data_IF_353363457050
#
_entry.id   IF_353363457050
#
_cell.length_a   1.000
_cell.length_b   1.000
_cell.length_c   1.000
_cell.angle_alpha   90.00
_cell.angle_beta   90.00
_cell.angle_gamma   90.00
#
_symmetry.space_group_name_H-M   'P 1'
#
loop_
_entity.id
_entity.type
_entity.pdbx_description
1 polymer ?
#
# COMPACT_ATOMS: atom_id res chain seq x y z
N UNK A 1 -5.02 -2.20 17.94
CA UNK A 1 -6.14 -3.11 18.21
C UNK A 1 -6.92 -4.47 18.80
N UNK A 2 -7.19 -4.88 19.10
CA UNK A 2 -7.60 -6.06 19.29
C UNK A 2 -9.04 -6.48 18.62
N UNK A 3 -8.71 -7.52 17.28
CA UNK A 3 -9.72 -7.66 16.77
C UNK A 3 -10.69 -8.36 16.91
N UNK A 4 -11.88 -8.03 16.98
CA UNK A 4 -13.23 -9.13 17.47
C UNK A 4 -13.07 -10.58 16.48
N UNK A 5 -13.69 -11.23 16.77
CA UNK A 5 -13.77 -13.29 16.58
C UNK A 5 -14.08 -12.59 14.65
N UNK A 6 -14.41 -12.24 14.34
CA UNK A 6 -15.67 -11.83 13.10
C UNK A 6 -14.08 -10.94 12.21
N UNK A 7 -13.28 -10.02 13.00
CA UNK A 7 -12.20 -9.22 12.46
C UNK A 7 -11.17 -10.10 12.12
N UNK A 8 -10.92 -11.17 12.99
CA UNK A 8 -10.01 -12.10 13.22
C UNK A 8 -9.94 -13.34 11.75
N UNK A 9 -11.52 -13.33 11.71
CA UNK A 9 -11.93 -14.57 10.96
C UNK A 9 -11.56 -14.27 9.65
N UNK A 10 -12.15 -13.20 9.30
CA UNK A 10 -11.97 -11.74 8.08
C UNK A 10 -10.62 -12.22 7.64
N UNK A 11 -9.50 -11.84 8.52
CA UNK A 11 -8.47 -11.22 8.57
C UNK A 11 -7.77 -12.51 7.48
N UNK A 12 -8.25 -13.94 8.47
CA UNK A 12 -7.29 -15.10 8.12
C UNK A 12 -7.67 -15.67 6.47
N UNK A 13 -9.06 -15.49 6.59
CA UNK A 13 -9.62 -15.89 5.00
C UNK A 13 -9.25 -15.05 4.01
N UNK A 14 -9.41 -13.66 4.20
CA UNK A 14 -8.42 -12.81 3.49
C UNK A 14 -7.03 -13.08 3.02
N UNK A 15 -6.49 -12.94 3.97
CA UNK A 15 -5.00 -13.46 3.60
C UNK A 15 -5.14 -14.56 2.86
N UNK A 16 -5.99 -15.57 2.89
CA UNK A 16 -5.86 -17.46 2.22
C UNK A 16 -5.94 -16.91 0.89
N UNK A 17 -7.54 -16.09 0.65
CA UNK A 17 -7.74 -15.62 -0.96
C UNK A 17 -6.43 -15.09 -1.57
N UNK A 18 -6.08 -13.70 -0.81
CA UNK A 18 -4.86 -12.98 -1.76
C UNK A 18 -3.40 -13.49 -1.67
N UNK A 19 -3.24 -14.31 -0.90
CA UNK A 19 -2.09 -15.27 -0.96
C UNK A 19 -1.88 -16.48 -2.17
N UNK A 20 -3.16 -16.65 -2.74
CA UNK A 20 -3.21 -17.71 -3.12
C UNK A 20 -3.80 -19.01 -3.10
N UNK A 21 -3.81 -19.40 -2.06
CA UNK A 21 -4.40 -20.45 -0.98
C UNK A 21 -5.43 -21.49 -1.60
N UNK A 22 -6.10 -20.39 -2.16
CA UNK A 22 -7.16 -20.74 -3.31
C UNK A 22 -7.13 -19.75 -4.46
N UNK A 23 -6.95 -20.91 -5.59
CA UNK A 23 -6.56 -20.16 -6.56
C UNK A 23 -7.77 -19.65 -7.39
N UNK A 24 -7.54 -18.26 -8.10
CA UNK A 24 -8.28 -17.91 -8.76
C UNK A 24 -9.24 -18.75 -9.55
N UNK A 25 -10.48 -18.57 -9.49
CA UNK A 25 -11.69 -18.85 -10.03
C UNK A 25 -12.26 -20.61 -9.10
N UNK A 26 -10.99 -20.94 -8.59
CA UNK A 26 -11.22 -22.17 -7.33
C UNK A 26 -12.68 -22.01 -6.46
N UNK A 27 -12.96 -23.15 -6.22
CA UNK A 27 -14.35 -22.93 -4.83
C UNK A 27 -13.39 -22.94 -3.61
N UNK A 28 -13.95 -22.21 -2.62
CA UNK A 28 -13.57 -22.17 -1.30
C UNK A 28 -14.23 -23.03 -0.37
N UNK A 29 -13.64 -23.64 1.00
CA UNK A 29 -14.53 -24.68 1.88
C UNK A 29 -16.36 -23.98 2.15
N UNK A 30 -17.13 -25.20 2.17
CA UNK A 30 -18.52 -24.15 2.43
C UNK A 30 -18.34 -23.80 4.08
N UNK A 31 -19.46 -22.94 4.25
CA UNK A 31 -19.59 -22.07 5.95
C UNK A 31 -19.34 -22.98 6.66
N UNK A 32 -19.71 -24.21 6.94
CA UNK A 32 -19.57 -25.38 7.79
C UNK A 32 -18.25 -25.74 8.13
N UNK A 33 -17.53 -26.02 6.95
CA UNK A 33 -16.19 -26.80 7.22
C UNK A 33 -15.21 -25.62 7.24
N UNK A 34 -15.07 -24.17 6.66
CA UNK A 34 -14.70 -23.64 7.54
C UNK A 34 -15.11 -23.00 8.74
N UNK A 35 -15.88 -22.92 9.49
CA UNK A 35 -15.93 -22.97 10.82
C UNK A 35 -15.79 -23.78 11.70
N UNK A 36 -15.18 -25.34 11.39
CA UNK A 36 -14.80 -26.50 12.08
C UNK A 36 -13.45 -25.57 11.68
N UNK A 37 -13.09 -25.58 10.64
CA UNK A 37 -11.44 -25.21 10.56
C UNK A 37 -10.68 -24.33 11.21
N UNK A 38 -11.40 -23.16 11.28
CA UNK A 38 -11.48 -21.58 12.16
C UNK A 38 -11.47 -21.81 13.38
N UNK A 39 -12.29 -22.61 14.39
CA UNK A 39 -12.72 -22.93 15.34
C UNK A 39 -13.87 -21.97 15.54
N UNK A 40 -14.55 -21.53 14.86
CA UNK A 40 -15.66 -20.36 14.80
C UNK A 40 -17.19 -20.68 14.34
N UNK A 41 -17.90 -20.20 14.86
CA UNK A 41 -19.73 -19.99 14.49
C UNK A 41 -20.30 -20.07 12.76
N UNK A 42 -20.51 -20.96 12.22
CA UNK A 42 -21.44 -21.00 10.94
C UNK A 42 -21.21 -19.42 10.46
N UNK A 43 -22.13 -18.42 11.87
CA UNK A 43 -22.87 -16.67 11.58
C UNK A 43 -21.12 -15.87 11.36
N UNK A 44 -20.64 -16.82 12.23
CA UNK A 44 -18.92 -15.62 12.07
C UNK A 44 -18.35 -16.18 10.37
N UNK A 45 -18.26 -17.46 9.92
CA UNK A 45 -17.78 -17.55 8.69
C UNK A 45 -18.89 -16.73 7.85
N UNK A 46 -20.30 -17.21 8.05
CA UNK A 46 -21.09 -15.96 6.85
C UNK A 46 -20.48 -14.66 6.75
N UNK A 47 -20.40 -14.05 8.02
CA UNK A 47 -20.38 -12.54 7.69
C UNK A 47 -19.02 -11.66 7.07
N UNK A 48 -18.06 -12.99 7.21
CA UNK A 48 -16.48 -12.82 7.02
C UNK A 48 -16.74 -13.01 5.25
N UNK A 49 -17.47 -13.91 4.83
CA UNK A 49 -17.60 -14.17 3.39
C UNK A 49 -18.79 -13.45 3.08
N UNK A 50 -19.62 -12.74 3.60
CA UNK A 50 -20.43 -11.68 2.74
C UNK A 50 -19.00 -10.16 2.53
N UNK A 51 -18.65 -10.26 3.90
CA UNK A 51 -17.35 -8.97 3.38
C UNK A 51 -16.02 -9.32 2.64
N UNK A 52 -16.01 -10.74 2.47
CA UNK A 52 -15.52 -10.60 1.06
C UNK A 52 -15.88 -10.60 -0.32
N UNK A 53 -17.10 -10.99 -0.55
CA UNK A 53 -17.86 -10.64 -1.53
C UNK A 53 -17.85 -9.31 -1.69
N UNK A 54 -18.13 -8.30 -0.91
CA UNK A 54 -18.13 -7.15 -1.36
C UNK A 54 -16.80 -5.88 -1.73
N UNK A 55 -15.47 -6.91 -0.96
CA UNK A 55 -14.62 -6.44 -1.63
C UNK A 55 -14.35 -6.70 -2.86
N UNK A 56 -15.10 -8.13 -3.60
CA UNK A 56 -14.59 -8.20 -4.70
C UNK A 56 -13.95 -9.18 -4.92
N UNK A 57 -13.55 -10.02 -3.63
CA UNK A 57 -12.43 -11.32 -4.25
C UNK A 57 -13.06 -12.35 -4.12
N UNK A 58 -14.38 -12.86 -3.72
CA UNK A 58 -14.79 -14.13 -4.32
C UNK A 58 -16.67 -13.48 -4.90
N UNK A 59 -17.21 -14.79 -5.32
CA UNK A 59 -18.60 -14.59 -5.26
C UNK A 59 -19.34 -15.70 -4.77
N UNK A 60 -20.60 -15.64 -4.15
CA UNK A 60 -21.07 -16.86 -4.05
C UNK A 60 -22.47 -16.80 -4.29
N UNK A 61 -22.86 -17.98 -4.95
CA UNK A 61 -24.71 -18.16 -5.83
C UNK A 61 -24.64 -20.11 -5.49
N UNK A 62 -25.83 -20.40 -6.05
CA UNK A 62 -26.88 -21.25 -5.99
C UNK A 62 -25.77 -21.84 -7.11
N UNK A 63 -25.19 -23.66 -6.62
CA UNK A 63 -24.90 -24.18 -7.73
C UNK A 63 -23.59 -24.17 -8.10
N UNK A 64 -23.16 -22.62 -7.79
CA UNK A 64 -21.29 -22.12 -7.91
C UNK A 64 -20.51 -22.60 -6.41
N UNK A 65 -21.67 -22.16 -5.34
CA UNK A 65 -20.29 -22.30 -4.20
C UNK A 65 -19.76 -21.01 -4.07
N UNK A 66 -19.07 -20.96 -3.27
CA UNK A 66 -18.20 -19.91 -2.99
C UNK A 66 -17.41 -20.31 -3.87
N UNK A 67 -16.64 -19.19 -4.51
CA UNK A 67 -15.80 -18.93 -5.65
C UNK A 67 -14.76 -17.55 -5.82
N UNK A 68 -13.23 -18.09 -5.75
CA UNK A 68 -12.44 -16.59 -5.89
C UNK A 68 -12.89 -15.96 -7.26
N UNK A 69 -12.44 -14.64 -7.22
CA UNK A 69 -13.02 -13.77 -7.95
C UNK A 69 -11.41 -13.46 -9.20
N UNK A 70 -11.59 -12.83 -10.64
CA UNK A 70 -10.65 -12.80 -11.33
C UNK A 70 -10.09 -11.24 -10.51
N UNK A 71 -8.62 -11.00 -10.20
CA UNK A 71 -7.99 -10.01 -9.26
C UNK A 71 -8.03 -8.89 -9.86
N UNK A 72 -8.83 -8.16 -11.34
CA UNK A 72 -9.36 -7.39 -11.70
C UNK A 72 -10.91 -6.69 -10.96
N UNK A 73 -11.25 -7.73 -10.00
CA UNK A 73 -12.64 -7.44 -9.88
C UNK A 73 -12.70 -7.20 -8.49
N UNK A 74 -11.54 -7.51 -8.20
CA UNK A 74 -10.80 -6.83 -6.35
C UNK A 74 -11.04 -5.42 -6.21
N UNK A 75 -12.00 -5.31 -4.97
CA UNK A 75 -11.12 -3.87 -4.48
C UNK A 75 -10.12 -3.64 -4.10
N UNK A 76 -8.94 -3.19 -5.18
CA UNK A 76 -7.98 -2.65 -4.52
C UNK A 76 -7.78 -1.74 -3.99
N UNK A 77 -8.70 -0.71 -3.50
CA UNK A 77 -8.04 0.67 -3.37
C UNK A 77 -8.69 0.43 -1.28
N UNK A 78 -9.20 -0.85 -1.37
CA UNK A 78 -9.84 -1.71 0.33
C UNK A 78 -8.47 -1.65 1.03
N UNK A 79 -8.75 -1.24 1.64
CA UNK A 79 -7.25 -1.02 3.28
C UNK A 79 -6.92 -2.54 3.39
N UNK A 80 -7.91 -3.11 3.76
CA UNK A 80 -7.67 -5.04 3.93
C UNK A 80 -7.54 -5.55 3.21
N UNK A 81 -7.58 -5.30 1.77
CA UNK A 81 -6.82 -6.10 0.60
C UNK A 81 -5.73 -5.93 0.26
N UNK A 82 -5.82 -4.79 0.27
CA UNK A 82 -3.78 -4.16 0.14
C UNK A 82 -3.11 -4.59 1.10
N UNK A 83 -3.41 -4.67 2.35
CA UNK A 83 -2.91 -5.28 3.46
C UNK A 83 -2.38 -6.40 3.38
N UNK A 84 -3.54 -7.14 3.39
CA UNK A 84 -3.70 -8.99 3.12
C UNK A 84 -2.61 -9.44 1.61
N UNK A 85 -2.80 -8.26 0.52
CA UNK A 85 -1.36 -8.52 -0.43
C UNK A 85 0.10 -8.32 -0.04
N UNK A 86 0.10 -6.91 0.86
CA UNK A 86 1.32 -6.55 1.17
C UNK A 86 1.99 -7.75 1.84
N UNK A 87 1.43 -8.02 2.83
CA UNK A 87 1.53 -9.50 3.66
C UNK A 87 1.69 -10.76 2.97
N UNK A 88 1.04 -11.26 1.42
CA UNK A 88 1.32 -12.01 0.88
C UNK A 88 2.62 -11.82 -0.10
N UNK A 89 3.20 -10.62 0.02
CA UNK A 89 3.74 -10.12 -1.26
C UNK A 89 4.10 -9.65 -2.50
N UNK A 90 4.42 -8.50 -2.80
CA UNK A 90 3.71 -8.34 -4.45
C UNK A 90 4.97 -8.32 -5.24
N UNK A 91 4.08 -8.74 -5.95
CA UNK A 91 4.80 -9.23 -7.27
C UNK A 91 5.19 -7.95 -8.20
N UNK A 92 6.44 -8.00 -9.23
CA UNK A 92 7.19 -6.94 -9.36
C UNK A 92 5.77 -6.11 -11.21
N UNK A 93 5.09 -6.79 -11.48
CA UNK A 93 3.85 -6.19 -12.06
C UNK A 93 2.82 -5.34 -10.79
N UNK A 94 2.36 -6.08 -9.52
CA UNK A 94 2.29 -4.83 -8.71
C UNK A 94 2.90 -3.47 -8.59
N UNK A 95 4.10 -3.63 -8.35
CA UNK A 95 4.66 -2.74 -8.16
C UNK A 95 5.17 -1.78 -9.10
N UNK A 96 4.88 -1.90 -10.35
CA UNK A 96 4.76 -1.00 -11.82
C UNK A 96 3.03 -0.16 -11.87
N UNK A 97 1.94 -1.14 -11.36
CA UNK A 97 1.09 -0.51 -11.14
C UNK A 97 1.15 0.66 -10.32
N UNK A 98 1.76 0.66 -9.45
CA UNK A 98 1.50 0.96 -8.14
C UNK A 98 2.22 2.80 -8.79
N UNK A 99 3.67 2.12 -9.03
CA UNK A 99 4.63 3.76 -10.04
C UNK A 99 3.86 3.94 -10.64
N UNK A 100 3.18 3.38 -11.58
CA UNK A 100 2.01 4.35 -12.95
C UNK A 100 1.14 4.98 -11.93
N UNK A 101 0.67 4.71 -10.79
CA UNK A 101 -0.86 5.30 -10.08
C UNK A 101 -0.05 6.48 -9.32
N UNK A 102 1.28 6.23 -8.99
CA UNK A 102 2.09 7.93 -8.41
C UNK A 102 2.35 8.69 -8.87
N UNK A 103 2.91 8.17 -10.19
CA UNK A 103 3.26 9.11 -11.37
C UNK A 103 2.09 10.16 -12.13
N UNK A 104 0.97 9.20 -11.85
CA UNK A 104 -0.22 9.74 -12.65
C UNK A 104 -0.94 10.85 -11.42
N UNK A 105 -0.98 10.74 -10.26
CA UNK A 105 -1.95 11.17 -8.81
C UNK A 105 -1.20 11.81 -8.35
N UNK A 106 0.52 12.31 -7.90
CA UNK A 106 1.09 12.28 -6.84
C UNK A 106 1.48 14.09 -7.75
N UNK A 107 2.39 14.37 -8.97
CA UNK A 107 2.12 15.58 -9.77
C UNK A 107 1.42 16.46 -9.55
N UNK A 108 0.01 16.08 -9.93
CA UNK A 108 -1.28 16.78 -9.93
C UNK A 108 -1.82 16.91 -8.47
N UNK A 109 -1.25 15.98 -7.79
CA UNK A 109 -1.83 16.54 -6.49
C UNK A 109 -0.62 17.64 -5.49
N UNK A 110 0.50 17.41 -5.85
CA UNK A 110 1.99 18.22 -5.74
C UNK A 110 1.62 19.60 -6.06
N UNK A 111 1.45 19.96 -7.32
CA UNK A 111 0.61 21.00 -8.21
C UNK A 111 -0.08 21.42 -6.86
N UNK A 112 -1.54 21.06 -6.66
CA UNK A 112 -2.80 21.28 -5.79
C UNK A 112 -1.95 22.09 -4.56
N UNK A 113 -1.00 21.52 -3.74
CA UNK A 113 -0.40 21.51 -2.98
C UNK A 113 0.52 22.74 -2.73
N UNK A 114 1.08 22.90 -3.60
CA UNK A 114 2.01 24.13 -4.21
C UNK A 114 0.90 25.64 -4.68
N UNK A 115 -0.36 25.18 -4.48
CA UNK A 115 -1.33 26.37 -4.83
C UNK A 115 -1.77 26.43 -3.60
N UNK A 116 -2.25 25.43 -2.86
CA UNK A 116 -3.28 25.55 -1.26
C UNK A 116 -2.74 24.85 0.27
N UNK A 117 -1.25 24.68 0.17
CA UNK A 117 -0.61 24.16 1.32
C UNK A 117 -0.66 25.62 2.50
N UNK A 118 -1.64 25.45 3.46
CA UNK A 118 -1.44 26.30 4.18
C UNK A 118 0.48 26.02 5.44
N UNK A 119 0.52 26.95 6.27
CA UNK A 119 1.76 26.79 7.01
C UNK A 119 2.03 26.21 8.09
N UNK A 120 0.48 25.51 8.38
CA UNK A 120 0.59 24.23 9.27
C UNK A 120 0.63 22.86 8.31
N UNK A 121 0.41 22.92 7.05
CA UNK A 121 -0.01 22.00 6.20
C UNK A 121 2.05 21.67 5.56
N UNK A 122 3.01 22.47 5.15
CA UNK A 122 4.14 23.34 5.07
C UNK A 122 5.13 22.73 6.35
N UNK A 123 4.79 22.86 7.65
CA UNK A 123 5.51 22.51 8.61
C UNK A 123 5.76 21.33 8.72
N UNK A 124 4.51 20.35 8.64
CA UNK A 124 4.29 18.95 8.82
C UNK A 124 5.08 18.31 7.65
N UNK A 125 5.03 18.88 6.57
CA UNK A 125 5.99 18.24 5.90
C UNK A 125 7.64 18.18 5.86
N UNK A 126 7.52 19.69 6.63
CA UNK A 126 9.13 20.24 6.90
C UNK A 126 9.43 18.94 8.00
N UNK A 127 8.50 18.91 8.69
CA UNK A 127 9.07 17.71 10.02
C UNK A 127 9.00 16.08 9.49
N UNK A 128 8.57 15.70 8.55
CA UNK A 128 8.72 14.76 7.76
C UNK A 128 10.18 14.46 6.97
N UNK A 129 10.36 16.03 6.40
CA UNK A 129 11.73 15.65 5.64
C UNK A 129 12.79 16.07 6.88
N UNK A 130 12.84 16.25 7.76
CA UNK A 130 14.08 16.37 8.66
C UNK A 130 14.01 15.12 9.50
N UNK A 131 12.88 14.47 9.62
CA UNK A 131 13.33 12.92 9.88
C UNK A 131 13.74 11.94 9.43
N UNK A 132 13.62 12.44 7.58
CA UNK A 132 14.28 11.61 6.63
C UNK A 132 15.57 12.02 6.54
N UNK A 133 16.02 12.98 6.81
CA UNK A 133 17.44 13.61 6.95
C UNK A 133 17.99 13.02 8.44
N UNK A 134 17.53 12.78 9.39
CA UNK A 134 18.25 12.69 10.51
C UNK A 134 18.41 10.79 10.76
N UNK A 135 17.52 10.48 10.00
CA UNK A 135 17.35 9.01 9.81
C UNK A 135 18.66 8.60 8.57
N UNK A 136 19.00 9.30 7.41
CA UNK A 136 20.44 8.97 6.86
C UNK A 136 21.56 9.53 7.29
N UNK A 137 21.66 10.38 8.69
CA UNK A 137 22.88 11.02 8.96
C UNK A 137 23.08 10.09 10.26
N UNK A 138 21.95 9.91 11.22
CA UNK A 138 22.17 9.27 12.40
C UNK A 138 21.60 7.26 12.52
N UNK A 139 21.17 6.90 11.14
CA UNK A 139 20.22 5.82 11.14
C UNK A 139 19.26 6.04 11.59
N UNK A 140 18.19 5.18 11.42
CA UNK A 140 16.29 5.10 11.68
C UNK A 140 15.36 4.76 10.56
N UNK A 141 14.32 4.85 10.93
CA UNK A 141 13.15 4.86 10.22
C UNK A 141 12.77 5.65 8.87
N UNK A 142 13.61 5.74 8.00
CA UNK A 142 14.13 6.59 6.58
C UNK A 142 12.39 6.49 6.05
N UNK A 143 11.92 5.09 6.28
CA UNK A 143 10.58 4.79 5.07
C UNK A 143 9.07 5.44 5.78
N UNK A 144 9.02 5.68 7.15
CA UNK A 144 7.81 5.62 7.75
C UNK A 144 8.07 7.33 7.42
N UNK A 145 9.57 8.03 7.26
CA UNK A 145 9.47 10.00 7.60
C UNK A 145 8.77 10.16 5.76
N UNK A 146 10.01 9.36 4.68
CA UNK A 146 9.40 9.61 3.76
C UNK A 146 7.94 8.95 3.32
N UNK A 147 7.13 8.14 3.66
CA UNK A 147 6.01 7.94 3.83
C UNK A 147 4.81 9.25 4.03
N UNK A 148 5.78 9.80 5.29
CA UNK A 148 4.60 11.04 5.91
C UNK A 148 5.12 12.08 4.96
N UNK A 149 5.92 12.69 4.75
CA UNK A 149 6.41 13.40 3.33
C UNK A 149 5.26 13.41 2.02
N UNK A 150 5.28 11.91 1.60
CA UNK A 150 4.67 11.71 0.57
C UNK A 150 2.84 12.07 0.82
N UNK A 151 2.63 11.60 2.24
CA UNK A 151 1.24 11.88 2.49
C UNK A 151 0.88 13.36 2.78
N UNK A 152 1.75 14.26 3.50
CA UNK A 152 1.69 15.50 3.55
C UNK A 152 1.48 16.10 2.33
N UNK A 153 2.25 15.87 1.39
CA UNK A 153 1.56 16.15 0.11
C UNK A 153 0.38 16.06 -0.51
N UNK A 154 -0.15 15.59 -0.43
CA UNK A 154 -1.15 14.73 -0.98
C UNK A 154 -2.14 15.41 -0.20
N UNK A 155 -1.91 15.54 1.09
CA UNK A 155 -3.23 16.19 2.02
C UNK A 155 -2.91 17.70 2.03
N UNK A 156 -2.22 18.24 1.87
CA UNK A 156 -1.95 19.43 1.30
C UNK A 156 -2.37 20.38 0.03
N UNK A 157 -3.08 19.23 -0.81
CA UNK A 157 -3.79 19.47 -1.86
C UNK A 157 -5.07 19.80 -1.48
N UNK A 158 -5.50 19.47 -0.07
CA UNK A 158 -6.39 19.67 -0.14
C UNK A 158 -7.99 19.68 -0.63
N UNK A 159 -7.47 18.25 -1.19
CA UNK A 159 -8.55 17.68 -1.65
C UNK A 159 -9.32 16.49 -1.41
N UNK A 160 -10.79 16.53 -1.17
CA UNK A 160 -11.30 15.22 0.08
C UNK A 160 -10.63 13.79 -1.02
N UNK A 161 -10.96 14.21 -2.33
CA UNK A 161 -11.19 12.51 -3.26
C UNK A 161 -8.74 12.19 -3.57
N UNK A 162 -8.31 13.34 -3.05
CA UNK A 162 -6.88 13.09 -3.08
C UNK A 162 -6.63 12.42 -1.71
N UNK A 163 -6.66 13.11 -0.78
CA UNK A 163 -6.79 12.95 0.70
C UNK A 163 -7.73 11.66 1.44
N UNK A 164 -8.45 10.90 0.05
CA UNK A 164 -8.99 9.54 0.96
C UNK A 164 -8.00 8.27 -0.25
N UNK A 165 -7.27 8.64 -1.00
CA UNK A 165 -6.46 8.02 -2.05
C UNK A 165 -5.38 7.77 -1.09
N UNK A 166 -4.83 8.85 -0.61
CA UNK A 166 -3.29 8.72 -0.04
C UNK A 166 -3.18 7.53 1.37
N UNK A 167 -4.51 7.50 2.24
CA UNK A 167 -4.84 6.37 3.41
C UNK A 167 -4.85 5.04 2.84
N UNK A 168 -4.51 5.05 1.51
CA UNK A 168 -5.32 3.67 0.67
C UNK A 168 -3.62 3.22 0.00
N UNK A 169 -2.78 4.35 -0.31
CA UNK A 169 -1.46 4.29 -0.86
C UNK A 169 -0.93 3.79 -0.02
N UNK A 170 -1.11 4.26 1.49
CA UNK A 170 -0.07 4.40 2.69
C UNK A 170 0.81 2.42 2.54
N UNK A 171 -0.40 2.05 3.11
CA UNK A 171 -0.12 0.35 3.25
C UNK A 171 0.99 -0.26 1.76
N UNK A 172 0.58 0.33 0.56
CA UNK A 172 1.39 -0.16 -0.37
C UNK A 172 3.07 0.84 -0.68
N UNK A 173 2.51 1.60 -0.57
CA UNK A 173 4.61 2.75 -0.33
C UNK A 173 4.95 2.24 0.58
N UNK A 174 4.57 1.54 1.36
CA UNK A 174 5.40 1.33 2.54
C UNK A 174 6.75 0.08 2.07
N UNK A 175 5.96 -1.27 1.28
CA UNK A 175 6.63 -1.94 1.34
C UNK A 175 7.87 -1.93 -0.29
N UNK A 176 6.84 -0.62 -1.05
CA UNK A 176 8.15 -0.02 -1.92
C UNK A 176 9.15 0.84 -1.32
N UNK A 177 8.71 1.45 -0.47
CA UNK A 177 9.66 2.13 0.01
C UNK A 177 11.13 1.24 0.34
N UNK A 178 10.37 0.47 1.08
CA UNK A 178 11.88 -0.49 1.54
C UNK A 178 12.31 -1.07 0.81
N UNK A 179 11.63 -1.45 -0.78
CA UNK A 179 12.49 -2.45 -1.54
C UNK A 179 13.60 -1.30 -2.35
N UNK A 180 12.67 0.22 -2.61
CA UNK A 180 13.35 0.91 -3.36
C UNK A 180 15.11 1.43 -2.62
N UNK A 181 14.66 1.77 -1.28
CA UNK A 181 15.66 2.29 -0.11
C UNK A 181 16.75 1.25 -0.11
N UNK A 182 16.70 -0.22 -0.68
CA UNK A 182 17.79 -1.28 -0.19
C UNK A 182 18.50 -1.07 -1.08
N UNK A 183 18.56 -0.25 -2.00
CA UNK A 183 19.81 0.51 -2.84
C UNK A 183 21.03 0.89 -2.01
N UNK A 184 22.65 0.77 -1.87
CA UNK A 184 23.63 1.54 -1.39
C UNK A 184 23.53 2.85 -1.66
N UNK A 185 23.53 3.81 -0.64
CA UNK A 185 23.17 5.20 -0.29
C UNK A 185 21.77 5.57 -1.53
N UNK A 186 20.43 4.72 -1.34
CA UNK A 186 19.22 5.15 -1.99
C UNK A 186 18.73 6.15 -1.31
N UNK A 187 18.46 6.32 0.00
CA UNK A 187 17.98 7.53 0.86
C UNK A 187 18.66 8.72 0.97
N UNK A 188 20.25 8.33 0.80
CA UNK A 188 21.51 9.83 0.85
C UNK A 188 20.94 10.72 -0.58
N UNK A 189 21.09 9.50 -1.56
CA UNK A 189 20.34 10.18 -3.09
C UNK A 189 19.12 10.81 -3.06
N UNK A 190 18.14 10.21 -2.37
CA UNK A 190 17.19 10.78 -2.82
C UNK A 190 16.45 12.16 -2.04
N UNK A 191 17.33 12.39 -0.86
CA UNK A 191 16.85 13.66 0.07
C UNK A 191 17.24 15.06 -0.61
N UNK A 192 18.06 15.03 -1.14
CA UNK A 192 17.74 16.48 -2.46
C UNK A 192 16.60 16.50 -3.13
N UNK A 193 16.42 15.23 -3.91
CA UNK A 193 15.08 15.37 -4.83
C UNK A 193 13.56 15.99 -3.72
N UNK A 194 13.60 15.36 -2.15
CA UNK A 194 12.92 15.15 -1.59
C UNK A 194 12.59 16.39 -1.31
N UNK A 195 14.12 17.61 -1.12
CA UNK A 195 13.70 18.60 -0.80
C UNK A 195 13.58 19.75 -1.74
N UNK A 196 14.37 19.44 -2.66
CA UNK A 196 13.35 20.29 -3.78
C UNK A 196 11.74 20.06 -4.39
N UNK A 197 10.89 19.62 -4.31
CA UNK A 197 9.95 19.25 -3.83
C UNK A 197 9.29 20.25 -2.78
N UNK A 198 9.87 20.13 -1.77
CA UNK A 198 9.50 21.00 -0.50
C UNK A 198 9.60 22.34 -0.79
N UNK A 199 10.93 22.70 -1.35
CA UNK A 199 11.26 24.49 -1.36
C UNK A 199 10.37 24.45 -2.55
N UNK A 200 9.85 23.93 -3.73
CA UNK A 200 8.81 24.27 -4.80
C UNK A 200 7.10 24.14 -4.02
N UNK A 201 6.95 23.61 -2.92
CA UNK A 201 6.12 23.91 -2.57
C UNK A 201 5.66 25.14 -1.29
N UNK A 202 6.52 25.45 -1.00
CA UNK A 202 7.20 26.08 -0.11
C UNK A 202 6.64 27.65 -0.42
N UNK A 203 7.74 27.66 -1.71
CA UNK A 203 7.69 29.18 -2.67
C UNK A 203 6.75 29.04 -3.74
N UNK A 204 5.30 28.24 -3.60
CA UNK A 204 4.20 28.02 -4.32
C UNK A 204 4.36 28.17 -5.56
N UNK A 205 5.48 27.64 -5.72
CA UNK A 205 5.12 27.27 -7.45
C UNK A 205 4.88 26.26 -8.02
N UNK A 206 3.49 25.99 -8.60
CA UNK A 206 3.12 24.20 -8.93
C UNK A 206 3.62 23.94 -10.13
N UNK A 207 4.45 25.03 -10.96
CA UNK A 207 5.33 24.09 -12.00
C UNK A 207 6.57 23.47 -11.67
N UNK A 208 7.17 24.47 -10.69
CA UNK A 208 8.58 23.46 -10.43
C UNK A 208 8.17 22.48 -9.64
N UNK A 209 6.93 22.66 -8.77
CA UNK A 209 6.71 21.17 -7.54
C UNK A 209 6.40 20.17 -8.62
N UNK A 210 5.66 19.90 -9.67
CA UNK A 210 4.93 19.55 -10.46
C UNK A 210 6.19 18.49 -10.97
N UNK A 211 7.56 19.54 -11.74
CA UNK A 211 8.39 18.64 -11.94
C UNK A 211 8.83 18.08 -11.50
N UNK A 212 9.31 18.70 -10.10
CA UNK A 212 10.41 18.02 -9.07
C UNK A 212 9.79 16.79 -8.73
N UNK A 213 8.94 16.52 -8.23
CA UNK A 213 8.36 15.57 -8.18
C UNK A 213 7.92 13.96 -9.06
N UNK A 214 7.65 14.54 -10.18
CA UNK A 214 8.34 13.75 -11.22
C UNK A 214 9.20 12.88 -11.45
N UNK A 215 10.27 13.93 -11.10
CA UNK A 215 12.05 13.65 -10.91
C UNK A 215 12.57 12.44 -9.56
N UNK A 216 11.42 12.66 -8.80
CA UNK A 216 11.68 12.05 -7.09
C UNK A 216 10.97 10.68 -7.75
N UNK A 217 9.44 10.62 -8.19
CA UNK A 217 9.38 9.41 -9.02
C UNK A 217 9.57 8.29 -9.68
N UNK A 218 10.37 9.32 -10.55
CA UNK A 218 10.63 8.71 -11.37
C UNK A 218 11.97 7.52 -11.04
N UNK A 219 12.91 8.85 -10.39
CA UNK A 219 14.12 8.07 -9.76
C UNK A 219 13.87 6.77 -8.91
N UNK A 220 12.99 6.92 -7.86
CA UNK A 220 12.44 5.76 -7.27
C UNK A 220 11.29 4.20 -8.14
N UNK A 221 11.31 4.69 -8.99
CA UNK A 221 10.79 3.69 -10.19
C UNK A 221 11.87 3.24 -10.94
N UNK A 222 13.04 3.44 -11.23
CA UNK A 222 14.32 2.95 -11.66
C UNK A 222 14.87 2.09 -10.64
N UNK A 223 15.01 2.74 -9.42
CA UNK A 223 15.31 1.65 -8.42
C UNK A 223 14.91 0.61 -7.80
N UNK A 224 13.52 0.67 -7.79
CA UNK A 224 12.91 -0.52 -8.02
C UNK A 224 13.24 -1.53 -9.00
N UNK A 225 13.26 -0.82 -10.64
CA UNK A 225 13.60 -1.71 -11.36
C UNK A 225 14.76 -2.17 -11.72
N UNK A 226 15.78 -1.43 -11.10
CA UNK A 226 17.20 -2.14 -10.63
C UNK A 226 16.89 -3.21 -9.73
N UNK A 227 16.58 -2.50 -8.24
CA UNK A 227 16.64 -4.00 -7.48
C UNK A 227 15.29 -5.25 -7.92
N UNK A 228 14.54 -5.45 -8.79
CA UNK A 228 13.97 -6.44 -9.70
C UNK A 228 14.74 -7.35 -10.58
N UNK A 229 15.33 -6.36 -11.07
CA UNK A 229 16.53 -6.99 -12.28
C UNK A 229 18.09 -7.63 -11.35
N UNK A 230 18.09 -7.21 -10.27
CA UNK A 230 19.41 -7.68 -9.81
C UNK A 230 19.48 -8.96 -9.39
N UNK A 231 18.19 -9.97 -9.50
CA UNK A 231 18.24 -11.72 -9.37
C UNK A 231 18.78 -11.58 -7.87
N UNK A 232 18.52 -10.35 -6.89
CA UNK A 232 18.74 -10.88 -5.08
C UNK A 232 17.00 -11.12 -5.27
N UNK A 233 17.02 -12.03 -4.45
CA UNK A 233 15.35 -12.51 -4.19
C UNK A 233 14.58 -11.47 -3.75
N UNK A 234 13.61 -10.98 -4.30
CA UNK A 234 12.77 -9.86 -3.73
C UNK A 234 12.70 -10.31 -1.86
N UNK A 235 12.53 -9.49 -1.27
CA UNK A 235 11.97 -10.17 0.34
C UNK A 235 11.01 -11.18 0.08
N UNK A 236 11.59 -12.50 0.38
CA UNK A 236 10.70 -13.44 0.34
C UNK A 236 9.74 -13.71 1.62
N UNK A 237 8.58 -12.57 1.54
CA UNK A 237 7.46 -11.79 2.50
C UNK A 237 6.51 -12.99 2.00
N UNK A 238 6.38 -14.40 1.51
CA UNK A 238 6.29 -15.70 1.42
C UNK A 238 6.06 -16.11 2.85
N UNK A 239 5.89 -15.88 3.62
CA UNK A 239 4.97 -16.94 4.33
C UNK A 239 4.05 -17.60 4.04
N UNK A 240 4.33 -19.03 3.82
CA UNK A 240 3.40 -19.91 3.74
C UNK A 240 1.90 -19.88 4.07
N UNK A 241 0.99 -19.88 3.61
CA UNK A 241 -0.69 -19.16 3.95
C UNK A 241 -0.77 -19.67 4.82
N UNK A 242 -1.26 -18.96 6.47
CA UNK A 242 -1.23 -19.22 7.61
C UNK A 242 -2.14 -20.21 7.67
N UNK A 243 -1.97 -21.01 8.40
CA UNK A 243 -2.50 -22.53 9.22
C UNK A 243 -4.24 -21.61 9.51
N UNK A 244 -4.83 -22.03 9.12
CA UNK A 244 -6.53 -21.61 9.48
C UNK A 244 -6.86 -21.93 10.35
N UNK A 245 -5.89 -22.95 11.44
CA UNK A 245 -6.46 -23.28 12.67
C UNK A 245 -6.07 -21.84 13.57
N UNK A 246 -6.98 -21.42 14.32
CA UNK A 246 -6.47 -20.86 15.46
C UNK A 246 -5.71 -21.40 16.64
N UNK A 247 -4.94 -21.57 16.59
CA UNK A 247 -4.00 -22.11 17.99
C UNK A 247 -4.13 -20.54 18.93
#
# INVERSE_FOLDING_TARGET
MIKNIHGRTLELLGEAVVSGRYAIGASIPSEPVLGEELGVSRTVVREAVKSLAAKGLIVTGPKVGTRVLPKEKWNWFDPDVITWQARAGLTPEFLRDLQDLRRAVEPAAVRLAAERATEDDIDEIERAYAGMKEAVENGGDYVTFDLRFHNGLLSAARNRMIAQMSKVLNALLRTSFEISTTKPDGPTLSLPLHRAVLDAVIAHDPDVAERAILRLIDGARQDIEDVLGSRRRLPRLSRPPPRLKAG
#
